data_IF_227131123267
#
_entry.id   IF_227131123267
#
_cell.length_a   1.000
_cell.length_b   1.000
_cell.length_c   1.000
_cell.angle_alpha   90.00
_cell.angle_beta   90.00
_cell.angle_gamma   90.00
#
_symmetry.space_group_name_H-M   'P 1'
#
loop_
_entity.id
_entity.type
_entity.pdbx_description
1 polymer ?
#
# COMPACT_ATOMS: atom_id res chain seq x y z
N UNK A 1 11.02 29.92 1.06
CA UNK A 1 9.48 29.52 0.27
C UNK A 1 8.52 29.03 0.94
N UNK A 2 7.80 29.43 1.24
CA UNK A 2 6.32 28.38 1.71
C UNK A 2 5.55 27.39 1.06
N UNK A 3 4.79 26.91 1.50
CA UNK A 3 4.19 25.54 1.09
C UNK A 3 3.73 25.67 -0.66
N UNK A 4 2.79 26.65 -0.84
CA UNK A 4 2.43 27.13 -2.27
C UNK A 4 3.27 27.49 -3.01
N UNK A 5 4.66 27.63 -2.95
CA UNK A 5 5.60 28.49 -3.56
C UNK A 5 6.57 27.31 -4.15
N UNK A 6 6.49 26.42 -3.27
CA UNK A 6 7.08 25.12 -3.49
C UNK A 6 6.55 23.95 -4.35
N UNK A 7 4.96 23.74 -4.17
CA UNK A 7 4.12 23.21 -5.09
C UNK A 7 3.96 24.02 -6.54
N UNK A 8 4.22 25.26 -6.52
CA UNK A 8 4.26 26.10 -8.08
C UNK A 8 5.14 25.56 -8.82
N UNK A 9 6.75 25.97 -8.09
CA UNK A 9 8.06 25.20 -8.63
C UNK A 9 7.55 23.47 -9.18
N UNK A 10 7.13 23.22 -8.47
CA UNK A 10 7.37 21.06 -8.46
C UNK A 10 6.29 21.24 -9.82
N UNK A 11 5.10 21.76 -9.95
CA UNK A 11 3.93 21.62 -11.06
C UNK A 11 4.91 22.68 -12.61
N UNK A 12 5.52 23.35 -11.99
CA UNK A 12 6.36 24.24 -13.42
C UNK A 12 7.46 22.91 -13.65
N UNK A 13 7.95 22.44 -12.99
CA UNK A 13 9.25 21.47 -13.30
C UNK A 13 8.53 19.86 -13.63
N UNK A 14 7.59 19.63 -13.24
CA UNK A 14 7.14 17.94 -13.77
C UNK A 14 6.45 17.99 -14.96
N UNK A 15 6.05 19.47 -15.49
CA UNK A 15 5.92 19.42 -16.80
C UNK A 15 6.72 19.88 -17.93
N UNK A 16 8.08 20.52 -17.54
CA UNK A 16 9.43 20.94 -18.01
C UNK A 16 10.47 19.73 -18.27
N UNK A 17 9.63 18.68 -17.44
CA UNK A 17 11.01 17.48 -17.53
C UNK A 17 10.59 15.88 -17.71
N UNK A 18 8.48 15.94 -18.12
CA UNK A 18 7.70 15.05 -18.66
C UNK A 18 7.45 14.04 -17.45
N UNK A 19 7.57 14.19 -16.06
CA UNK A 19 7.15 13.54 -14.81
C UNK A 19 6.11 13.50 -14.36
N UNK A 20 5.08 12.12 -14.40
CA UNK A 20 3.94 11.83 -13.60
C UNK A 20 4.77 11.53 -12.54
N UNK A 21 4.09 12.25 -11.71
CA UNK A 21 4.12 12.19 -9.81
C UNK A 21 3.25 10.83 -9.30
N UNK A 22 3.33 10.23 -8.52
CA UNK A 22 2.13 9.17 -8.20
C UNK A 22 2.68 9.61 -6.90
N UNK A 23 1.53 9.55 -5.92
CA UNK A 23 1.84 9.78 -4.46
C UNK A 23 0.47 8.17 -3.45
N UNK A 24 1.42 7.95 -2.64
CA UNK A 24 0.24 6.95 -2.05
C UNK A 24 -0.63 8.23 -1.01
N UNK A 25 -2.00 7.78 -0.58
CA UNK A 25 -2.84 8.35 0.78
C UNK A 25 -2.22 8.26 1.65
N UNK A 26 -1.22 7.96 2.12
CA UNK A 26 -0.20 8.02 3.55
C UNK A 26 0.21 9.32 3.14
N UNK A 27 0.29 10.43 2.25
CA UNK A 27 1.74 10.61 1.91
C UNK A 27 0.66 11.98 2.64
N UNK A 28 1.78 13.61 2.96
CA UNK A 28 1.38 14.26 3.12
C UNK A 28 0.08 14.81 2.20
N UNK A 29 -0.76 15.92 2.95
CA UNK A 29 -1.58 16.42 1.58
C UNK A 29 -0.98 17.50 1.00
N UNK A 30 -0.31 17.93 1.08
CA UNK A 30 0.23 18.96 0.15
C UNK A 30 1.75 18.52 -0.96
N UNK A 31 1.55 16.80 -0.59
CA UNK A 31 1.86 15.51 -1.89
C UNK A 31 1.57 15.80 -2.56
N UNK A 32 0.49 15.34 -1.70
CA UNK A 32 -1.00 14.36 -2.36
C UNK A 32 -1.56 15.78 -3.73
N UNK A 33 -1.58 16.74 -3.40
CA UNK A 33 -2.20 17.83 -4.29
C UNK A 33 -1.08 18.18 -5.48
N UNK A 34 0.10 18.07 -5.14
CA UNK A 34 0.95 18.32 -7.11
C UNK A 34 0.88 16.46 -7.44
N UNK A 35 0.61 15.69 -7.16
CA UNK A 35 0.45 14.60 -7.25
C UNK A 35 -0.53 14.29 -8.70
N UNK A 36 -0.23 13.37 -9.82
CA UNK A 36 -1.32 13.40 -10.73
C UNK A 36 -2.16 12.14 -10.60
N UNK A 37 -1.70 11.23 -9.42
CA UNK A 37 -2.50 9.99 -9.44
C UNK A 37 -2.27 9.84 -7.77
N UNK A 38 -2.97 9.84 -7.10
CA UNK A 38 -3.44 9.63 -5.36
C UNK A 38 -4.44 8.03 -5.43
N UNK A 39 -3.63 7.20 -4.58
CA UNK A 39 -4.28 6.07 -4.15
C UNK A 39 -3.80 5.29 -3.20
N UNK A 40 -3.92 4.03 -2.80
CA UNK A 40 -3.41 2.50 -2.43
C UNK A 40 -2.56 1.97 -3.53
N UNK A 41 -1.64 0.80 -3.24
CA UNK A 41 -0.76 0.43 -3.87
C UNK A 41 -1.49 -0.43 -5.15
N UNK A 42 -2.72 -0.78 -5.04
CA UNK A 42 -3.26 -1.53 -5.99
C UNK A 42 -3.42 -0.33 -6.72
N UNK A 43 -4.38 0.80 -7.06
CA UNK A 43 -4.84 1.66 -7.96
C UNK A 43 -3.21 1.91 -8.66
N UNK A 44 -2.21 2.75 -7.72
CA UNK A 44 -1.12 3.32 -7.79
C UNK A 44 -0.50 2.39 -9.26
N UNK A 45 -0.25 0.78 -9.17
CA UNK A 45 0.09 0.07 -9.24
C UNK A 45 -1.03 -0.04 -11.12
N UNK A 46 -2.07 -0.21 -11.07
CA UNK A 46 -2.59 0.23 -12.64
C UNK A 46 -2.51 1.48 -13.11
N UNK A 47 -2.60 2.48 -12.52
CA UNK A 47 -2.55 4.14 -13.23
C UNK A 47 -0.98 4.21 -13.40
N UNK A 48 0.22 3.37 -12.70
CA UNK A 48 1.45 3.68 -13.41
C UNK A 48 1.79 2.66 -14.67
N UNK A 49 0.77 1.79 -14.99
CA UNK A 49 0.81 1.02 -16.29
C UNK A 49 0.39 1.89 -17.27
N UNK A 50 -0.73 2.93 -17.07
CA UNK A 50 -1.20 3.69 -18.18
C UNK A 50 -0.24 5.37 -18.20
N UNK A 51 0.23 5.35 -17.67
CA UNK A 51 1.31 6.84 -17.35
C UNK A 51 1.88 6.87 -19.01
N UNK A 52 1.76 7.64 -19.62
CA UNK A 52 2.44 8.31 -20.77
C UNK A 52 3.80 9.06 -20.87
N UNK A 53 4.13 9.62 -19.58
CA UNK A 53 5.20 10.50 -19.20
C UNK A 53 6.24 9.53 -19.52
N UNK A 54 7.22 10.15 -19.71
CA UNK A 54 8.27 9.24 -19.59
C UNK A 54 9.16 9.06 -18.34
N UNK A 55 8.85 9.52 -17.56
CA UNK A 55 9.41 9.67 -16.28
C UNK A 55 8.44 9.37 -15.04
N UNK A 56 8.61 8.80 -14.01
CA UNK A 56 7.91 8.58 -13.37
C UNK A 56 8.32 8.88 -11.81
N UNK A 57 7.83 9.56 -10.90
CA UNK A 57 8.28 10.15 -9.20
C UNK A 57 7.21 9.60 -8.77
N UNK A 58 8.29 8.54 -7.98
CA UNK A 58 7.19 7.79 -6.64
C UNK A 58 7.16 8.56 -5.24
N UNK A 59 6.06 9.26 -4.71
CA UNK A 59 5.90 9.66 -3.31
C UNK A 59 5.72 8.78 -2.84
N UNK A 60 5.80 7.21 -2.15
CA UNK A 60 5.66 6.41 -1.66
C UNK A 60 6.76 5.91 -0.86
N UNK A 61 7.06 4.66 -0.82
CA UNK A 61 7.92 3.38 -0.47
C UNK A 61 8.54 2.75 -1.46
N UNK A 62 9.58 2.32 -1.22
CA UNK A 62 10.60 1.16 -2.14
C UNK A 62 9.74 0.30 -3.10
N UNK A 63 9.18 -0.38 -2.90
CA UNK A 63 8.57 -1.39 -3.42
C UNK A 63 7.11 -1.03 -4.16
N UNK A 64 6.92 -0.02 -4.13
CA UNK A 64 5.81 0.74 -4.93
C UNK A 64 6.74 1.33 -6.41
N UNK A 65 8.08 2.14 -6.32
CA UNK A 65 8.59 2.16 -7.11
C UNK A 65 9.37 0.94 -7.98
N UNK A 66 9.57 0.07 -7.44
CA UNK A 66 10.29 -0.91 -7.75
C UNK A 66 8.75 -1.55 -8.82
N UNK A 67 7.72 -1.63 -8.20
CA UNK A 67 6.49 -1.75 -8.74
C UNK A 67 6.36 -1.06 -9.84
N UNK A 68 6.18 0.01 -10.00
CA UNK A 68 6.75 1.31 -10.97
C UNK A 68 7.26 0.88 -12.34
N UNK A 69 8.60 0.60 -12.22
CA UNK A 69 9.66 0.07 -12.87
C UNK A 69 9.61 -1.49 -13.63
N UNK A 70 8.85 -2.46 -12.86
CA UNK A 70 8.45 -3.45 -13.43
C UNK A 70 7.46 -3.41 -14.12
N UNK A 71 6.36 -2.48 -14.16
CA UNK A 71 5.43 -2.56 -15.09
C UNK A 71 5.42 -1.16 -16.32
N UNK A 72 6.82 -0.53 -15.89
CA UNK A 72 7.00 0.17 -17.09
C UNK A 72 8.21 0.55 -17.11
N UNK A 73 9.38 -0.66 -17.46
CA UNK A 73 10.67 -0.73 -17.58
C UNK A 73 10.98 0.34 -18.51
N UNK A 74 10.65 0.80 -19.85
CA UNK A 74 11.02 1.79 -20.95
C UNK A 74 11.35 3.02 -19.70
N UNK A 75 10.60 3.44 -19.02
CA UNK A 75 10.74 5.13 -18.00
C UNK A 75 11.81 4.75 -17.21
N UNK A 76 11.73 5.89 -17.18
CA UNK A 76 13.12 6.36 -15.87
C UNK A 76 11.85 6.34 -14.70
N UNK A 77 11.86 5.55 -13.38
CA UNK A 77 10.96 6.07 -12.11
C UNK A 77 12.50 6.34 -10.81
N UNK A 78 11.95 7.24 -10.09
CA UNK A 78 12.24 7.51 -9.10
C UNK A 78 11.42 7.29 -7.81
N UNK A 79 12.59 7.07 -6.85
CA UNK A 79 11.98 7.34 -5.52
C UNK A 79 12.15 8.35 -5.18
N UNK A 80 11.06 9.38 -4.12
CA UNK A 80 11.48 10.73 -4.23
C UNK A 80 12.34 11.15 -3.22
N UNK A 81 12.83 10.19 -2.38
CA UNK A 81 13.48 10.12 -0.66
C UNK A 81 14.09 8.45 -0.96
N UNK A 82 15.09 8.65 -0.84
CA UNK A 82 15.58 7.06 -0.70
C UNK A 82 15.63 6.02 0.33
N UNK A 83 15.26 6.52 1.58
CA UNK A 83 15.17 5.70 2.60
C UNK A 83 13.80 5.58 3.28
N UNK A 84 12.67 5.61 2.20
CA UNK A 84 11.97 5.10 2.60
C UNK A 84 11.38 3.53 2.04
N UNK A 85 11.99 2.79 2.85
CA UNK A 85 11.89 2.01 2.51
C UNK A 85 10.21 1.06 3.14
N UNK A 86 10.13 -0.53 3.51
CA UNK A 86 8.71 -1.12 4.01
C UNK A 86 9.38 -2.01 5.12
N UNK A 87 8.82 -1.87 5.99
CA UNK A 87 9.76 -2.74 7.11
C UNK A 87 8.73 -4.35 7.06
N UNK A 88 7.73 -4.20 6.70
CA UNK A 88 7.36 -5.73 6.16
C UNK A 88 7.68 -6.55 4.65
N UNK A 89 7.97 -5.23 3.80
CA UNK A 89 8.33 -6.13 2.39
C UNK A 89 9.66 -6.33 3.07
N UNK A 90 10.53 -5.97 3.56
CA UNK A 90 11.95 -6.30 4.09
C UNK A 90 11.95 -7.77 4.97
N UNK A 91 10.86 -8.19 5.34
CA UNK A 91 10.76 -9.33 6.24
C UNK A 91 11.10 -10.37 5.78
N UNK A 92 10.94 -11.00 4.71
CA UNK A 92 11.13 -12.11 3.76
C UNK A 92 11.97 -12.13 2.64
N UNK A 93 12.73 -12.65 2.53
CA UNK A 93 13.72 -13.18 1.44
C UNK A 93 13.67 -13.94 0.28
N UNK A 94 13.88 -14.12 -0.66
CA UNK A 94 13.76 -15.06 -2.03
C UNK A 94 14.21 -15.88 -1.35
N UNK A 95 15.50 -16.44 -0.70
CA UNK A 95 15.95 -17.66 -0.33
C UNK A 95 14.93 -18.62 1.06
N UNK A 96 14.38 -17.35 1.55
CA UNK A 96 13.72 -18.12 2.56
C UNK A 96 12.39 -18.88 2.10
N UNK A 97 11.88 -17.74 1.38
CA UNK A 97 10.59 -18.14 0.40
C UNK A 97 10.97 -19.42 -0.61
N UNK A 98 11.68 -19.86 -1.10
CA UNK A 98 12.23 -20.61 -1.68
C UNK A 98 12.28 -21.80 -1.34
N UNK A 99 13.00 -21.62 0.10
CA UNK A 99 12.84 -23.17 0.87
C UNK A 99 11.81 -23.36 1.32
N UNK A 100 10.78 -22.55 1.68
CA UNK A 100 9.42 -22.77 2.08
C UNK A 100 8.65 -23.45 0.88
N UNK A 101 9.22 -22.85 -0.35
CA UNK A 101 8.05 -23.45 -1.56
C UNK A 101 8.80 -24.90 -1.29
N UNK A 102 10.09 -25.33 -1.37
CA UNK A 102 10.33 -26.54 -1.54
C UNK A 102 10.02 -27.86 -0.55
N UNK A 103 9.53 -27.45 0.32
CA UNK A 103 8.86 -27.90 1.86
C UNK A 103 7.43 -28.00 1.56
N UNK A 104 6.79 -27.48 0.70
CA UNK A 104 5.00 -27.16 0.18
C UNK A 104 5.04 -27.25 -1.18
N UNK A 105 6.00 -28.20 -1.97
CA UNK A 105 5.83 -27.35 -3.75
C UNK A 105 4.20 -27.56 -4.35
N UNK A 106 2.80 -28.12 -3.58
CA UNK A 106 1.71 -28.33 -4.05
C UNK A 106 1.06 -26.44 -3.55
N UNK A 107 1.96 -25.56 -2.70
CA UNK A 107 1.50 -24.22 -2.41
C UNK A 107 1.76 -23.43 -3.30
N UNK A 108 0.65 -22.70 -3.74
CA UNK A 108 0.48 -21.39 -4.84
C UNK A 108 1.15 -20.04 -3.20
N UNK A 109 2.19 -19.36 -3.97
CA UNK A 109 2.64 -18.45 -3.45
C UNK A 109 1.89 -17.21 -3.88
N UNK A 110 1.12 -16.89 -3.27
CA UNK A 110 0.79 -15.40 -3.05
C UNK A 110 0.91 -14.70 -2.14
N UNK A 111 1.82 -13.23 -2.94
CA UNK A 111 2.59 -12.43 -2.29
C UNK A 111 1.60 -11.02 -2.22
N UNK A 112 1.22 -10.51 -0.87
CA UNK A 112 1.01 -8.99 -0.89
C UNK A 112 1.89 -8.30 -1.43
N UNK A 113 1.48 -7.30 -2.49
CA UNK A 113 2.20 -6.63 -3.13
C UNK A 113 3.49 -5.93 -2.12
N UNK A 114 3.13 -5.75 -1.19
CA UNK A 114 4.35 -5.11 -0.35
C UNK A 114 5.80 -6.26 0.21
N UNK A 115 6.13 -6.65 -1.39
CA UNK A 115 7.53 -7.36 -1.01
C UNK A 115 8.18 -6.54 -2.02
N UNK A 116 9.57 -7.23 -1.60
CA UNK A 116 11.04 -6.27 -2.83
C UNK A 116 10.55 -6.71 -4.12
N UNK A 117 11.50 -6.71 -5.53
CA UNK A 117 11.42 -6.93 -6.62
C UNK A 117 11.69 -8.34 -6.87
N UNK A 118 12.75 -8.54 -6.23
CA UNK A 118 13.55 -9.64 -6.65
C UNK A 118 12.72 -11.12 -5.77
N UNK A 119 11.84 -10.40 -4.51
CA UNK A 119 11.14 -12.11 -3.60
C UNK A 119 9.58 -11.94 -4.79
N UNK A 120 9.43 -11.15 -5.50
CA UNK A 120 8.08 -11.13 -6.68
C UNK A 120 8.96 -12.22 -7.91
N UNK A 121 9.96 -12.21 -8.16
CA UNK A 121 10.72 -13.59 -9.24
C UNK A 121 10.00 -14.64 -8.82
N UNK A 122 9.56 -15.14 -7.61
CA UNK A 122 9.38 -16.30 -7.54
C UNK A 122 7.69 -16.74 -6.64
N UNK A 123 6.88 -15.44 -7.19
CA UNK A 123 5.44 -15.26 -6.41
C UNK A 123 4.88 -16.12 -7.58
N UNK A 124 3.48 -16.79 -7.11
CA UNK A 124 2.68 -17.14 -8.52
C UNK A 124 1.82 -15.73 -8.86
N UNK A 125 1.20 -15.04 -7.78
CA UNK A 125 0.54 -13.96 -7.78
C UNK A 125 0.58 -12.47 -6.88
N UNK A 126 0.69 -12.06 -7.48
CA UNK A 126 0.42 -10.92 -6.29
C UNK A 126 -1.00 -10.21 -5.79
N UNK A 127 -1.13 -9.54 -4.44
CA UNK A 127 -2.44 -8.95 -3.86
C UNK A 127 -2.62 -7.55 -3.71
N UNK A 128 -3.01 -7.19 -3.15
CA UNK A 128 -3.45 -5.85 -2.45
C UNK A 128 -4.52 -6.28 -1.29
N UNK A 129 -4.68 -5.33 -0.39
CA UNK A 129 -5.23 -5.16 0.61
C UNK A 129 -7.09 -5.33 -0.11
N UNK A 130 -7.07 -4.31 -0.91
CA UNK A 130 -8.60 -4.62 -1.86
C UNK A 130 -9.20 -5.68 -2.65
N UNK A 131 -7.95 -6.70 -3.33
CA UNK A 131 -8.19 -7.60 -4.47
C UNK A 131 -8.03 -8.62 -3.80
N UNK A 132 -6.79 -9.12 -3.04
CA UNK A 132 -6.81 -10.40 -2.25
C UNK A 132 -7.79 -11.51 -2.22
N UNK A 133 -9.08 -10.98 -1.48
CA UNK A 133 -10.44 -11.73 -1.48
C UNK A 133 -10.74 -12.49 -3.07
N UNK A 134 -10.77 -11.31 -4.05
CA UNK A 134 -11.28 -11.44 -5.25
C UNK A 134 -10.04 -12.77 -5.84
N UNK A 135 -9.06 -11.86 -5.71
CA UNK A 135 -8.10 -12.82 -6.65
C UNK A 135 -7.72 -14.48 -6.28
N UNK A 136 -7.50 -14.20 -4.92
CA UNK A 136 -7.87 -15.79 -4.34
C UNK A 136 -8.51 -16.41 -4.38
N UNK A 137 -10.09 -15.80 -4.50
CA UNK A 137 -11.26 -17.12 -4.94
C UNK A 137 -10.92 -17.19 -6.57
N UNK A 138 -10.47 -16.32 -7.44
CA UNK A 138 -10.72 -16.90 -8.64
C UNK A 138 -9.45 -18.17 -9.29
N UNK A 139 -8.54 -18.03 -8.13
CA UNK A 139 -7.05 -18.89 -8.38
C UNK A 139 -7.55 -20.39 -8.34
N UNK A 140 -7.22 -21.39 -9.13
CA UNK A 140 -7.40 -22.76 -9.62
C UNK A 140 -6.87 -22.99 -7.78
N UNK A 141 -5.64 -23.11 -7.41
CA UNK A 141 -4.84 -23.57 -6.49
C UNK A 141 -5.94 -23.37 -4.93
N UNK A 142 -6.09 -25.08 -4.36
CA UNK A 142 -6.25 -24.45 -3.04
C UNK A 142 -5.48 -24.70 -2.07
N UNK A 143 -4.09 -25.11 -2.26
CA UNK A 143 -3.53 -24.61 -1.29
C UNK A 143 -2.44 -23.14 -1.36
N UNK A 144 -2.72 -22.14 -0.28
CA UNK A 144 -2.14 -20.93 -0.69
C UNK A 144 -1.15 -21.14 0.42
N UNK A 145 0.27 -20.47 0.07
CA UNK A 145 1.12 -19.67 1.05
C UNK A 145 1.16 -18.30 1.14
N UNK A 146 0.76 -18.13 1.62
CA UNK A 146 0.52 -16.02 1.90
C UNK A 146 1.50 -15.24 2.90
N UNK A 147 2.18 -15.03 1.93
CA UNK A 147 3.10 -13.84 2.18
C UNK A 147 2.94 -12.52 2.31
N UNK A 148 3.61 -11.26 2.91
CA UNK A 148 4.57 -11.67 4.17
C UNK A 148 3.28 -11.14 5.23
N UNK A 149 2.15 -10.92 5.00
CA UNK A 149 1.54 -10.25 6.21
C UNK A 149 0.38 -11.65 6.32
N UNK A 150 0.81 -11.93 8.09
CA UNK A 150 -0.02 -12.99 8.45
C UNK A 150 -1.09 -12.72 8.98
N UNK A 151 -1.75 -11.34 9.33
CA UNK A 151 -3.18 -10.20 9.25
C UNK A 151 -4.06 -10.40 8.10
N UNK A 152 -3.23 -10.07 7.10
CA UNK A 152 -3.93 -9.76 5.85
C UNK A 152 -4.53 -11.26 5.18
N UNK A 153 -3.43 -12.06 5.85
CA UNK A 153 -3.78 -13.86 5.05
C UNK A 153 -4.84 -14.14 5.78
N UNK A 154 -4.58 -14.08 7.60
CA UNK A 154 -6.10 -14.42 8.29
C UNK A 154 -7.43 -13.50 7.94
N UNK A 155 -7.33 -12.53 7.61
CA UNK A 155 -8.72 -12.17 6.74
C UNK A 155 -9.09 -12.75 5.64
N UNK A 156 -8.15 -12.70 4.88
CA UNK A 156 -8.89 -13.49 3.22
C UNK A 156 -8.96 -15.09 3.94
N UNK A 157 -8.28 -15.92 4.38
CA UNK A 157 -8.37 -17.36 5.00
C UNK A 157 -10.04 -17.23 5.73
N UNK A 158 -10.20 -16.26 5.82
CA UNK A 158 -11.89 -16.76 7.01
C UNK A 158 -12.56 -15.70 5.87
N UNK A 159 -12.66 -15.47 5.09
CA UNK A 159 -13.44 -14.94 3.77
C UNK A 159 -12.98 -16.57 2.75
N UNK A 160 -12.46 -17.13 2.61
CA UNK A 160 -12.25 -18.09 1.84
C UNK A 160 -12.04 -20.04 2.68
N UNK A 161 -12.97 -20.15 3.21
CA UNK A 161 -13.12 -21.31 3.74
C UNK A 161 -12.74 -22.90 3.15
N UNK A 162 -12.70 -22.83 1.53
CA UNK A 162 -12.70 -23.89 0.98
C UNK A 162 -11.30 -23.81 0.39
N UNK A 163 -10.65 -23.26 1.05
CA UNK A 163 -9.13 -23.21 0.90
C UNK A 163 -8.21 -23.07 2.15
N UNK A 164 -6.70 -24.24 1.68
CA UNK A 164 -6.14 -24.28 2.85
C UNK A 164 -4.82 -22.77 2.69
N UNK A 165 -4.50 -22.53 3.97
CA UNK A 165 -3.74 -20.97 3.98
C UNK A 165 -2.65 -22.19 5.09
N UNK A 166 -1.59 -20.91 4.47
CA UNK A 166 -0.16 -21.22 5.22
C UNK A 166 0.35 -19.87 5.25
N UNK A 167 -0.01 -19.40 6.35
CA UNK A 167 0.74 -18.01 6.50
C UNK A 167 2.20 -17.73 7.63
N UNK A 168 2.73 -17.32 7.41
CA UNK A 168 4.17 -17.11 7.24
C UNK A 168 4.36 -16.13 8.52
N UNK A 169 4.67 -16.00 9.78
CA UNK A 169 4.64 -14.92 10.58
C UNK A 169 5.21 -13.67 10.44
N UNK A 170 4.81 -12.96 10.13
CA UNK A 170 5.11 -11.59 9.44
C UNK A 170 3.75 -10.13 9.23
N UNK A 171 4.24 -9.20 9.00
CA UNK A 171 3.17 -7.86 8.72
C UNK A 171 3.65 -6.87 8.91
N UNK A 172 2.92 -5.78 9.05
CA UNK A 172 2.99 -4.29 8.62
C UNK A 172 2.91 -4.40 10.11
N UNK A 173 4.07 -3.46 11.11
CA UNK A 173 4.91 -3.52 12.23
C UNK A 173 3.79 -2.64 12.67
N UNK A 174 2.86 -1.20 11.55
CA UNK A 174 2.57 -0.21 12.54
C UNK A 174 0.84 -0.65 12.40
N UNK A 175 0.54 -1.88 11.49
CA UNK A 175 -0.81 -1.77 11.95
C UNK A 175 -1.34 -3.14 12.96
N UNK A 176 0.10 -4.00 13.16
CA UNK A 176 -0.07 -5.01 14.23
C UNK A 176 0.54 -4.70 15.57
N UNK A 177 0.50 -3.35 15.75
CA UNK A 177 0.73 -2.62 16.75
C UNK A 177 -0.05 -2.24 17.67
N UNK A 178 -1.75 -2.18 16.89
CA UNK A 178 -2.67 -1.99 17.45
C UNK A 178 -3.57 -3.26 18.17
N UNK A 179 -4.07 -2.48 19.25
CA UNK A 179 -4.73 -3.25 19.68
C UNK A 179 -5.73 -3.26 20.25
N UNK A 180 -7.11 -4.36 20.77
CA UNK A 180 -8.04 -4.30 21.13
C UNK A 180 -8.51 -3.27 22.22
N UNK A 181 -7.47 -3.47 23.18
CA UNK A 181 -7.59 -2.00 23.98
C UNK A 181 -7.68 -0.87 24.08
N UNK A 182 -6.91 -0.61 22.74
CA UNK A 182 -6.97 0.73 21.74
C UNK A 182 -8.42 0.76 21.09
N UNK A 183 -8.80 -0.37 20.69
CA UNK A 183 -10.08 -0.09 20.45
C UNK A 183 -11.23 0.06 21.12
N UNK A 184 -11.03 0.01 21.87
CA UNK A 184 -12.25 -0.31 23.44
C UNK A 184 -12.04 1.18 24.19
N UNK A 185 -10.68 2.01 24.27
CA UNK A 185 -10.86 2.93 24.26
C UNK A 185 -11.42 4.10 23.41
N UNK A 186 -10.84 3.97 22.23
CA UNK A 186 -11.29 5.00 21.39
C UNK A 186 -13.32 4.70 21.32
N UNK A 187 -13.14 3.52 21.38
CA UNK A 187 -14.71 3.89 21.50
C UNK A 187 -15.80 4.28 22.69
N UNK A 188 -15.18 3.75 23.93
CA UNK A 188 -15.31 4.99 24.65
C UNK A 188 -15.75 6.33 24.71
N UNK A 189 -14.52 7.10 24.29
CA UNK A 189 -14.57 8.30 23.75
C UNK A 189 -15.23 8.44 22.84
N UNK A 190 -15.37 8.30 21.83
CA UNK A 190 -17.18 8.16 20.22
C UNK A 190 -17.59 7.01 20.34
N UNK A 191 -18.49 7.07 21.42
CA UNK A 191 -19.27 5.97 21.32
C UNK A 191 -20.51 5.55 20.00
N UNK A 192 -20.50 6.91 19.26
CA UNK A 192 -21.61 7.01 18.34
C UNK A 192 -20.92 6.49 17.08
N UNK A 193 -19.59 6.55 17.01
CA UNK A 193 -18.63 6.58 15.77
C UNK A 193 -18.38 4.88 15.04
N UNK A 194 -18.49 4.56 14.07
CA UNK A 194 -18.15 3.79 13.22
C UNK A 194 -16.44 3.32 13.42
N UNK A 195 -16.73 2.21 13.65
CA UNK A 195 -14.78 1.79 13.44
C UNK A 195 -14.43 1.21 12.08
N UNK A 196 -13.51 1.75 11.36
CA UNK A 196 -12.86 1.46 10.06
C UNK A 196 -11.43 1.12 10.31
N UNK A 197 -11.09 0.08 9.87
CA UNK A 197 -9.95 -0.66 9.90
C UNK A 197 -9.08 -1.41 8.72
N UNK A 198 -8.41 -1.11 8.68
CA UNK A 198 -7.40 -1.90 7.34
C UNK A 198 -7.29 -3.64 8.19
N UNK A 199 -7.46 -4.40 7.19
CA UNK A 199 -6.68 -5.58 7.24
C UNK A 199 -5.46 -6.71 7.80
N UNK A 200 -4.60 -5.44 7.71
CA UNK A 200 -3.26 -5.46 8.76
C UNK A 200 -3.10 -5.23 10.07
N UNK A 201 -4.47 -5.30 10.59
CA UNK A 201 -4.65 -5.17 12.07
C UNK A 201 -4.27 -6.71 12.61
N UNK A 202 -4.54 -6.63 13.49
CA UNK A 202 -4.42 -7.97 14.41
C UNK A 202 -5.59 -8.88 14.25
N UNK A 203 -5.94 -9.96 14.00
CA UNK A 203 -7.73 -10.49 14.15
C UNK A 203 -8.57 -9.58 15.30
N UNK A 204 -7.82 -9.73 16.60
CA UNK A 204 -8.79 -9.41 17.35
C UNK A 204 -9.01 -7.27 17.36
N UNK A 205 -8.78 -6.98 16.61
CA UNK A 205 -8.93 -5.72 16.38
C UNK A 205 -10.02 -5.99 15.02
N UNK A 206 -9.89 -6.30 14.28
CA UNK A 206 -10.58 -6.84 13.16
C UNK A 206 -12.06 -7.17 13.72
N UNK A 207 -11.96 -8.35 14.46
CA UNK A 207 -13.58 -8.64 14.79
C UNK A 207 -14.49 -7.54 15.72
N UNK A 208 -13.41 -6.01 16.04
CA UNK A 208 -14.04 -5.33 16.99
C UNK A 208 -14.65 -4.06 15.61
N UNK A 209 -13.96 -4.14 14.51
CA UNK A 209 -14.49 -3.68 13.66
C UNK A 209 -16.34 -3.23 13.16
N UNK A 210 -16.87 -2.18 12.57
CA UNK A 210 -17.96 -1.98 12.22
C UNK A 210 -17.59 -1.99 10.38
N UNK A 211 -16.72 -1.99 9.72
CA UNK A 211 -16.19 -2.25 8.32
C UNK A 211 -14.80 -2.27 8.43
N UNK A 212 -14.40 -3.37 7.50
CA UNK A 212 -12.45 -3.64 7.36
C UNK A 212 -12.63 -3.65 5.63
N UNK A 213 -11.43 -3.34 5.55
CA UNK A 213 -11.32 -2.85 3.97
C UNK A 213 -9.96 -1.92 3.51
N UNK A 214 -9.83 -2.02 2.40
CA UNK A 214 -8.23 -1.48 1.99
C UNK A 214 -8.28 0.02 2.38
N UNK A 215 -7.02 1.10 2.31
CA UNK A 215 -7.09 2.24 2.25
C UNK A 215 -8.61 3.08 1.39
N UNK A 216 -8.05 2.79 -0.07
CA UNK A 216 -9.47 3.48 -0.71
C UNK A 216 -10.81 2.64 -0.16
N UNK A 217 -10.90 1.72 0.33
CA UNK A 217 -12.32 1.23 0.92
C UNK A 217 -12.70 1.97 2.09
N UNK A 218 -11.40 1.70 2.96
CA UNK A 218 -12.29 3.05 3.93
C UNK A 218 -12.65 4.14 4.01
N UNK A 219 -12.07 4.64 2.71
CA UNK A 219 -12.04 6.62 2.49
C UNK A 219 -13.70 6.38 1.22
N UNK A 220 -13.51 5.62 0.44
CA UNK A 220 -14.58 5.22 -0.30
C UNK A 220 -16.11 5.05 0.94
N UNK A 221 -15.71 4.00 1.68
CA UNK A 221 -16.67 3.69 2.58
C UNK A 221 -17.45 4.84 3.67
N UNK A 222 -16.45 5.61 4.21
CA UNK A 222 -17.00 6.85 4.79
C UNK A 222 -17.37 7.91 4.18
N UNK A 223 -17.26 8.18 2.94
CA UNK A 223 -17.37 9.19 1.82
C UNK A 223 -18.77 8.92 1.54
N UNK A 224 -19.16 7.37 1.31
CA UNK A 224 -20.87 7.24 0.56
C UNK A 224 -21.36 7.13 1.68
N UNK A 225 -20.96 6.58 3.25
CA UNK A 225 -21.77 6.45 4.36
C UNK A 225 -22.87 7.38 4.58
N UNK A 226 -24.23 7.12 5.06
CA UNK A 226 -24.96 8.42 5.92
C UNK A 226 -24.69 8.79 7.22
N UNK A 227 -23.29 8.04 7.69
CA UNK A 227 -23.40 8.12 9.38
C UNK A 227 -22.07 9.41 8.89
N UNK A 228 -22.02 9.93 10.27
CA UNK A 228 -21.13 11.21 10.52
C UNK A 228 -19.78 11.14 11.38
N UNK A 229 -20.16 10.04 12.03
CA UNK A 229 -18.84 9.94 12.55
C UNK A 229 -18.31 8.60 12.56
N UNK A 230 -17.05 8.66 12.99
CA UNK A 230 -15.89 7.65 12.00
C UNK A 230 -14.50 7.08 13.28
N UNK A 231 -14.26 6.43 13.52
CA UNK A 231 -12.64 6.27 13.69
C UNK A 231 -11.98 5.00 13.10
N UNK A 232 -10.86 5.69 12.39
CA UNK A 232 -10.00 5.64 11.60
C UNK A 232 -9.17 4.41 12.11
N UNK A 233 -9.32 3.25 12.11
CA UNK A 233 -8.03 2.27 12.61
C UNK A 233 -7.15 1.98 10.89
N UNK A 234 -6.06 2.86 10.54
CA UNK A 234 -5.28 2.30 9.38
C UNK A 234 -4.63 4.02 9.83
N UNK A 235 -3.34 4.48 9.29
CA UNK A 235 -2.66 5.64 8.87
C UNK A 235 -2.91 6.90 9.19
N UNK A 236 -2.55 7.35 9.69
CA UNK A 236 -3.57 8.69 10.63
C UNK A 236 -3.66 9.98 9.03
N UNK A 237 -2.88 10.00 8.38
CA UNK A 237 -2.90 10.80 7.34
C UNK A 237 -4.92 10.83 6.78
N UNK A 238 -4.85 9.51 6.79
CA UNK A 238 -6.39 8.96 6.09
C UNK A 238 -7.07 9.66 6.70
N UNK A 239 -7.26 9.52 8.31
CA UNK A 239 -8.43 10.51 8.74
C UNK A 239 -8.46 11.99 8.45
N UNK A 240 -7.13 12.57 8.48
CA UNK A 240 -6.73 14.02 7.64
C UNK A 240 -7.06 14.11 6.64
N UNK A 241 -7.04 13.23 6.00
CA UNK A 241 -7.69 13.70 4.55
C UNK A 241 -9.44 13.90 4.35
N UNK A 242 -9.61 12.49 4.96
CA UNK A 242 -11.02 12.27 5.36
C UNK A 242 -11.54 13.74 5.75
N UNK A 243 -11.33 14.25 6.84
CA UNK A 243 -11.61 15.54 7.30
C UNK A 243 -11.57 16.61 7.03
N UNK A 244 -10.74 16.39 5.53
CA UNK A 244 -11.09 18.03 4.87
C UNK A 244 -12.07 17.78 3.71
N UNK A 245 -12.02 16.42 3.31
CA UNK A 245 -12.76 16.15 2.19
C UNK A 245 -14.26 16.21 2.59
N UNK A 246 -13.92 15.84 3.92
CA UNK A 246 -15.95 15.69 4.17
C UNK A 246 -15.86 16.20 5.27
N UNK A 247 -15.94 17.98 5.16
CA UNK A 247 -16.17 18.82 6.42
C UNK A 247 -17.16 18.40 6.84
N UNK A 248 -18.37 18.20 6.93
CA UNK A 248 -19.94 17.98 7.38
C UNK A 248 -19.69 16.53 8.52
N UNK A 249 -18.64 15.80 8.38
CA UNK A 249 -18.20 14.57 8.98
C UNK A 249 -17.40 14.83 10.12
N UNK A 250 -16.95 13.59 11.38
CA UNK A 250 -15.77 13.67 12.24
C UNK A 250 -15.32 12.37 12.08
N UNK A 251 -13.68 12.27 11.89
CA UNK A 251 -13.14 11.59 11.70
C UNK A 251 -11.92 11.65 12.73
N UNK A 252 -12.29 10.63 13.64
CA UNK A 252 -10.92 9.86 14.94
C UNK A 252 -9.45 9.42 14.57
N UNK A 253 -8.50 9.28 14.89
CA UNK A 253 -7.37 8.51 14.89
C UNK A 253 -8.06 7.45 15.89
N UNK A 254 -7.93 6.00 15.59
CA UNK A 254 -7.88 4.96 16.38
C UNK A 254 -6.71 5.38 17.63
N UNK A 255 -5.46 5.67 17.16
CA UNK A 255 -4.35 5.55 18.05
C UNK A 255 -3.30 6.49 17.55
N UNK A 256 -2.69 6.51 17.92
CA UNK A 256 -1.62 7.91 17.60
C UNK A 256 -0.49 6.63 17.03
N UNK A 257 -0.28 5.55 17.54
CA UNK A 257 0.82 3.97 17.22
C UNK A 257 0.65 4.13 15.45
N UNK A 258 -0.49 4.21 15.25
CA UNK A 258 -1.01 3.97 13.30
C UNK A 258 -0.14 5.53 12.75
N UNK A 259 1.04 5.61 13.10
CA UNK A 259 2.13 6.73 12.32
C UNK A 259 3.18 5.89 10.77
N UNK A 260 2.93 5.57 9.76
CA UNK A 260 4.03 5.28 9.63
C UNK A 260 5.08 6.01 8.96
N UNK A 261 6.69 5.71 9.83
CA UNK A 261 7.32 6.34 9.43
C UNK A 261 8.45 6.73 8.27
N UNK A 262 8.19 5.60 7.42
CA UNK A 262 8.88 5.53 6.40
C UNK A 262 8.33 6.08 4.96
N UNK A 263 6.53 6.30 5.05
CA UNK A 263 5.52 6.91 4.34
C UNK A 263 6.14 8.18 4.65
N UNK A 264 6.18 8.81 5.95
CA UNK A 264 6.49 10.09 6.46
C UNK A 264 7.73 10.61 5.89
N UNK A 265 8.54 9.39 5.31
CA UNK A 265 10.02 9.90 5.10
C UNK A 265 9.85 11.05 3.99
N UNK A 266 9.13 11.26 2.86
CA UNK A 266 8.86 11.96 2.08
C UNK A 266 8.47 12.95 2.48
N UNK A 267 9.20 14.63 1.64
CA UNK A 267 8.66 15.55 2.60
C UNK A 267 8.43 16.54 0.53
N UNK A 268 7.90 17.47 0.66
CA UNK A 268 6.94 18.21 -0.38
C UNK A 268 9.32 18.58 -1.19
N UNK A 269 9.94 18.93 -0.19
CA UNK A 269 11.33 19.38 -0.38
C UNK A 269 12.02 18.09 -1.10
N UNK A 270 11.99 17.06 -0.96
CA UNK A 270 12.60 15.88 -1.53
C UNK A 270 11.83 15.94 -2.76
N UNK A 271 10.64 15.71 -2.81
CA UNK A 271 9.75 16.04 -4.56
C UNK A 271 10.22 17.53 -5.05
N UNK A 272 10.64 18.31 -4.50
CA UNK A 272 11.33 19.31 -5.26
C UNK A 272 12.63 19.04 -5.67
N UNK A 273 13.69 18.70 -4.57
CA UNK A 273 14.94 18.34 -4.52
C UNK A 273 15.16 17.21 -6.05
N UNK A 274 14.68 15.63 -6.05
CA UNK A 274 14.26 15.29 -6.79
C UNK A 274 13.97 15.89 -8.80
N UNK A 275 13.13 16.49 -8.66
CA UNK A 275 12.64 17.05 -10.14
C UNK A 275 13.60 18.30 -9.99
N UNK A 276 14.85 18.77 -9.10
CA UNK A 276 16.02 19.46 -9.72
C UNK A 276 17.38 18.43 -10.10
N UNK A 277 16.92 17.13 -9.47
CA UNK A 277 18.04 16.43 -9.53
C UNK A 277 19.21 16.38 -8.64
N UNK A 278 18.87 16.98 -7.32
CA UNK A 278 19.67 17.20 -6.85
C UNK A 278 19.44 16.17 -5.11
N UNK A 279 18.46 15.28 -5.74
CA UNK A 279 17.78 14.49 -4.25
C UNK A 279 17.13 13.11 -5.06
N UNK A 280 16.15 12.42 -4.56
CA UNK A 280 15.98 10.97 -4.97
C UNK A 280 16.60 10.08 -5.67
N UNK A 281 15.98 9.27 -5.76
CA UNK A 281 16.79 7.75 -6.28
C UNK A 281 16.71 7.11 -7.37
N UNK A 282 17.38 7.14 -8.38
CA UNK A 282 16.76 6.07 -9.55
C UNK A 282 16.70 5.00 -9.12
N UNK A 283 15.28 4.23 -9.65
CA UNK A 283 15.15 2.40 -9.47
C UNK A 283 15.54 1.78 -11.03
N UNK A 284 16.53 1.35 -10.32
CA UNK A 284 17.29 0.25 -11.50
C UNK A 284 16.98 -1.12 -10.99
N UNK A 285 16.32 -2.01 -12.08
CA UNK A 285 16.43 -3.24 -11.77
C UNK A 285 16.43 -3.96 -13.56
N UNK A 286 17.66 -5.15 -13.34
CA UNK A 286 18.00 -6.04 -14.41
C UNK A 286 16.78 -6.68 -14.73
N UNK A 287 16.81 -7.28 -16.54
CA UNK A 287 15.88 -7.32 -17.39
C UNK A 287 15.28 -8.43 -16.95
N UNK A 288 16.14 -9.55 -15.99
CA UNK A 288 15.73 -10.63 -15.61
C UNK A 288 14.72 -10.94 -14.69
N UNK A 289 15.17 -9.74 -13.50
CA UNK A 289 14.02 -9.52 -12.65
C UNK A 289 13.05 -8.87 -12.69
N UNK A 290 12.88 -7.75 -13.85
CA UNK A 290 11.85 -6.98 -14.56
C UNK A 290 10.87 -8.38 -14.99
N UNK A 291 11.38 -9.34 -15.91
CA UNK A 291 10.65 -9.98 -16.61
C UNK A 291 9.81 -11.24 -15.87
N UNK A 292 10.86 -11.46 -14.71
CA UNK A 292 10.40 -12.42 -13.66
C UNK A 292 9.24 -12.10 -12.52
N UNK A 293 9.68 -10.60 -12.18
CA UNK A 293 8.38 -10.07 -11.33
C UNK A 293 7.45 -9.86 -11.89
N UNK A 294 7.42 -9.44 -13.00
CA UNK A 294 6.22 -8.68 -13.94
C UNK A 294 5.09 -9.84 -13.95
N UNK A 295 5.43 -11.20 -14.13
CA UNK A 295 4.30 -11.82 -14.08
C UNK A 295 3.62 -12.23 -12.99
N UNK A 296 3.83 -12.25 -11.76
CA UNK A 296 2.47 -12.54 -10.83
C UNK A 296 2.10 -11.20 -10.35
N UNK A 297 2.42 -9.53 -11.21
CA UNK A 297 2.11 -8.61 -11.26
C UNK A 297 0.85 -8.85 -12.24
N UNK A 298 1.36 -9.10 -13.27
CA UNK A 298 -0.04 -9.19 -14.27
C UNK A 298 -0.86 -10.03 -13.81
N UNK A 299 -0.41 -11.35 -13.19
CA UNK A 299 -1.69 -12.34 -12.93
C UNK A 299 -2.47 -11.66 -11.86
N UNK A 300 -2.15 -10.43 -10.88
CA UNK A 300 -2.72 -10.01 -9.31
C UNK A 300 -3.80 -8.96 -11.12
N UNK A 301 -3.35 -8.47 -11.82
CA UNK A 301 -4.15 -7.20 -12.37
C UNK A 301 -5.14 -8.32 -13.06
N UNK A 302 -5.08 -9.47 -13.94
CA UNK A 302 -5.76 -10.36 -14.65
C UNK A 302 -6.75 -10.96 -14.02
N UNK A 303 -6.73 -11.56 -12.83
CA UNK A 303 -7.51 -11.73 -11.51
C UNK A 303 -8.19 -11.09 -10.97
N UNK A 304 -8.08 -9.89 -10.66
CA UNK A 304 -8.12 -8.98 -10.05
C UNK A 304 -9.38 -7.59 -10.80
N UNK A 305 -9.38 -7.73 -12.35
CA UNK A 305 -10.01 -6.64 -12.98
C UNK A 305 -11.38 -6.60 -13.11
#
# INVERSE_FOLDING_TARGET
MNISEIQNKILELKKEKDVCILAHSYQAREICEIADFTGDSYKLSVDASKVTNKNILMCGVRFMAETCKILSPDKTVYLAQPSAGCQMADQMDKEMISSVKEMYPDYAVVAYINTTADLKTICDVCVTSSSAVKIVSNMPEKNILFIPDCNLGDYVSRQLPNKNFKLLHGGCPIHACVTAEDVKKAKAQFPNAELLVHPECQPAVVDLADYVGSTSGIMNYAKNSDKKEFIIGTEISIAEHLQYDCPDKKFHILTQKLICPNMKATTLMDVFNCLKGEGGEEIILDEQTITDAKKCIDEMIRLGG
#
